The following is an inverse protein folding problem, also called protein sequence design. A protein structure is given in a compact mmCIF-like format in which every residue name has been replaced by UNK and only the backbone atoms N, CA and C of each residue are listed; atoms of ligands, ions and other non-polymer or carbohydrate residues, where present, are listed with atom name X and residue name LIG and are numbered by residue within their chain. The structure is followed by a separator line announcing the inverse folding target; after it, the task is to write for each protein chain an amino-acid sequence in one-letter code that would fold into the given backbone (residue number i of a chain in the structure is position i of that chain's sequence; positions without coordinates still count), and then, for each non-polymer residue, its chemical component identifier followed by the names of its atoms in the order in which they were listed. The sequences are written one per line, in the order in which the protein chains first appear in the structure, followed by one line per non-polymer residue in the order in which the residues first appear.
data_IF_434222343884
#
_entry.id   IF_434222343884
#
_cell.length_a   1.000
_cell.length_b   1.000
_cell.length_c   1.000
_cell.angle_alpha   90.00
_cell.angle_beta   90.00
_cell.angle_gamma   90.00
#
_symmetry.space_group_name_H-M   'P 1'
#
loop_
_entity.id
_entity.type
_entity.pdbx_description
1 polymer ?
#
# COMPACT_ATOMS: atom_id res chain seq x y z
N UNK A 1 -18.58 -1.14 7.11
CA UNK A 1 -17.81 -0.73 5.86
C UNK A 1 -17.88 0.32 5.61
N UNK A 2 -16.48 1.17 5.67
CA UNK A 2 -16.30 2.36 5.60
C UNK A 2 -16.08 2.78 4.95
N UNK A 3 -15.40 2.41 3.90
CA UNK A 3 -14.94 3.20 2.91
C UNK A 3 -16.57 3.26 1.67
N UNK A 4 -16.70 2.37 1.93
CA UNK A 4 -18.24 2.65 0.64
C UNK A 4 -19.40 3.25 1.50
N UNK A 5 -19.00 3.44 2.75
CA UNK A 5 -20.26 3.94 3.34
C UNK A 5 -19.58 5.83 3.54
N UNK A 6 -18.14 5.92 3.25
CA UNK A 6 -17.78 7.66 3.53
C UNK A 6 -17.81 7.85 1.89
N UNK A 7 -18.04 6.63 0.81
CA UNK A 7 -18.16 7.06 -0.44
C UNK A 7 -19.61 7.27 -1.13
N UNK A 8 -20.78 6.96 -0.25
CA UNK A 8 -21.90 7.01 -0.18
C UNK A 8 -22.53 8.74 0.18
N UNK A 9 -21.73 8.62 1.53
CA UNK A 9 -22.06 10.05 2.37
C UNK A 9 -21.00 11.26 0.96
N UNK A 10 -20.31 10.42 0.78
CA UNK A 10 -19.71 11.76 -0.15
C UNK A 10 -20.23 11.84 -1.84
N UNK A 11 -20.98 10.64 -1.88
CA UNK A 11 -21.61 11.54 -3.33
C UNK A 11 -22.60 12.02 -2.63
N UNK A 12 -23.36 12.29 -1.56
CA UNK A 12 -24.50 13.23 -1.27
C UNK A 12 -23.31 14.51 -1.26
N UNK A 13 -22.42 14.08 -0.87
CA UNK A 13 -20.91 15.94 -0.51
C UNK A 13 -20.48 16.04 -2.05
N UNK A 14 -20.56 15.21 -2.24
CA UNK A 14 -19.62 15.02 -3.68
C UNK A 14 -18.04 15.24 -4.06
N UNK A 15 -17.89 15.95 -2.58
CA UNK A 15 -16.38 16.50 -1.91
C UNK A 15 -15.60 14.92 -2.20
N UNK A 16 -15.90 14.52 -1.07
CA UNK A 16 -14.83 12.98 -1.03
C UNK A 16 -14.78 11.97 -2.00
N UNK A 17 -15.70 12.35 -3.20
CA UNK A 17 -15.14 10.60 -3.94
C UNK A 17 -14.02 11.44 -4.99
N UNK A 18 -13.70 10.24 -5.34
CA UNK A 18 -12.10 10.66 -5.96
C UNK A 18 -12.73 10.98 -7.35
N UNK A 19 -12.06 12.03 -8.13
CA UNK A 19 -12.52 12.33 -9.41
C UNK A 19 -11.97 11.21 -10.62
N UNK A 20 -13.30 10.97 -11.12
CA UNK A 20 -12.55 9.72 -12.52
C UNK A 20 -11.61 9.98 -13.27
N UNK A 21 -11.31 11.20 -13.45
CA UNK A 21 -9.99 11.35 -14.54
C UNK A 21 -8.99 11.16 -13.54
N UNK A 22 -8.88 11.56 -12.48
CA UNK A 22 -7.57 11.20 -11.16
C UNK A 22 -7.38 9.79 -11.24
N UNK A 23 -8.57 8.95 -10.82
CA UNK A 23 -8.78 7.86 -10.80
C UNK A 23 -8.21 7.15 -12.42
N UNK A 24 -8.02 7.53 -13.42
CA UNK A 24 -7.97 6.95 -14.60
C UNK A 24 -6.64 7.60 -14.83
N UNK A 25 -6.22 8.75 -14.29
CA UNK A 25 -4.91 9.04 -14.58
C UNK A 25 -3.87 8.31 -13.79
N UNK A 26 -4.44 7.96 -12.38
CA UNK A 26 -3.65 6.79 -11.29
C UNK A 26 -3.40 5.23 -12.17
N UNK A 27 -4.61 5.20 -12.79
CA UNK A 27 -4.71 3.65 -13.30
C UNK A 27 -3.23 3.38 -14.63
N UNK A 28 -3.64 4.65 -15.04
CA UNK A 28 -2.57 4.63 -16.06
C UNK A 28 -1.17 4.86 -16.21
N UNK A 29 -0.95 5.67 -15.09
CA UNK A 29 0.67 5.45 -14.30
C UNK A 29 1.26 3.74 -13.87
N UNK A 30 -0.51 3.53 -12.96
CA UNK A 30 -0.07 1.82 -12.62
C UNK A 30 0.34 1.10 -13.78
N UNK A 31 -0.33 1.22 -14.87
CA UNK A 31 0.20 0.03 -15.79
C UNK A 31 1.66 0.52 -17.01
N UNK A 32 1.87 2.10 -17.01
CA UNK A 32 3.73 1.77 -17.02
C UNK A 32 4.33 1.69 -15.86
N UNK A 33 4.06 1.92 -14.64
CA UNK A 33 4.73 1.68 -13.67
C UNK A 33 5.01 0.01 -13.58
N UNK A 34 3.59 -0.90 -13.96
CA UNK A 34 4.11 -1.99 -14.11
C UNK A 34 5.05 -2.62 -14.85
N UNK A 35 5.36 -2.19 -16.03
CA UNK A 35 5.96 -2.44 -17.47
C UNK A 35 7.33 -2.03 -16.93
N UNK A 36 7.68 -0.77 -16.02
CA UNK A 36 9.05 -0.76 -15.56
C UNK A 36 9.66 -1.66 -15.05
N UNK A 37 8.56 -2.17 -13.87
CA UNK A 37 9.11 -2.93 -12.83
C UNK A 37 8.87 -4.37 -13.35
N UNK A 38 8.50 -4.72 -14.26
CA UNK A 38 8.62 -6.01 -15.37
C UNK A 38 10.54 -5.98 -15.63
N UNK A 39 10.68 -4.45 -16.07
CA UNK A 39 12.15 -4.51 -17.10
C UNK A 39 12.94 -4.75 -15.70
N UNK A 40 12.74 -4.05 -14.58
CA UNK A 40 13.99 -3.76 -13.27
C UNK A 40 12.63 -3.84 -12.08
N UNK A 41 13.23 -5.40 -11.92
CA UNK A 41 12.07 -6.12 -10.78
C UNK A 41 12.79 -5.99 -9.21
N UNK A 42 14.35 -5.59 -9.18
CA UNK A 42 14.65 -5.21 -8.25
C UNK A 42 15.12 -3.54 -7.77
N UNK A 43 14.13 -2.61 -8.61
CA UNK A 43 14.52 -1.53 -8.28
C UNK A 43 13.16 -1.16 -7.44
N UNK A 44 13.17 -0.87 -6.13
CA UNK A 44 12.40 -0.59 -4.70
C UNK A 44 11.95 1.28 -5.26
N UNK A 45 12.71 2.07 -5.88
CA UNK A 45 12.01 3.60 -6.19
C UNK A 45 10.70 2.94 -7.11
N UNK A 46 10.55 1.96 -8.18
CA UNK A 46 9.12 2.02 -9.02
C UNK A 46 8.00 1.24 -8.31
N UNK A 47 8.87 0.18 -7.19
CA UNK A 47 7.96 -0.36 -6.24
C UNK A 47 7.18 0.67 -5.21
N UNK A 48 7.95 1.74 -4.68
CA UNK A 48 7.45 2.75 -3.72
C UNK A 48 6.18 3.18 -4.61
N UNK A 49 6.64 3.51 -5.74
CA UNK A 49 5.91 4.09 -6.82
C UNK A 49 4.22 3.64 -7.24
N UNK A 50 4.62 2.87 -7.11
CA UNK A 50 3.50 1.85 -7.37
C UNK A 50 2.33 1.31 -6.40
N UNK A 51 3.15 1.36 -5.03
CA UNK A 51 2.41 1.69 -3.89
C UNK A 51 2.05 2.94 -3.36
N UNK A 52 2.57 4.15 -3.64
CA UNK A 52 1.72 5.05 -3.40
C UNK A 52 0.23 5.13 -4.40
N UNK A 53 0.38 4.94 -5.82
CA UNK A 53 -0.74 4.59 -6.58
C UNK A 53 -2.07 3.99 -5.84
N UNK A 54 -1.48 2.70 -5.65
CA UNK A 54 -2.02 1.43 -4.82
C UNK A 54 -3.07 2.46 -3.37
N UNK A 55 -1.92 3.03 -2.84
CA UNK A 55 -2.66 3.90 -1.56
C UNK A 55 -3.89 4.77 -2.00
N UNK A 56 -3.26 5.39 -3.56
CA UNK A 56 -4.76 6.70 -4.01
C UNK A 56 -5.87 5.86 -3.97
N UNK A 57 -5.79 4.66 -5.09
CA UNK A 57 -7.08 3.62 -5.45
C UNK A 57 -7.23 3.02 -4.40
N UNK A 58 -7.05 3.00 -3.15
CA UNK A 58 -7.44 1.77 -2.38
C UNK A 58 -7.75 0.11 -2.56
N UNK A 59 -6.72 0.23 -3.41
CA UNK A 59 -6.27 -1.16 -3.74
C UNK A 59 -5.22 -2.19 -2.77
N UNK A 60 -6.46 -2.65 -1.61
CA UNK A 60 -5.75 -2.91 -0.51
C UNK A 60 -4.75 -4.01 -0.62
N UNK A 61 -5.43 -5.40 -1.72
CA UNK A 61 -4.16 -6.46 -1.97
C UNK A 61 -3.15 -6.02 -2.61
N UNK A 62 -3.22 -4.84 -3.40
CA UNK A 62 -1.85 -4.54 -4.41
C UNK A 62 -1.05 -3.79 -3.36
N UNK A 63 -1.52 -3.34 -2.47
CA UNK A 63 -1.09 -2.57 -1.76
C UNK A 63 -0.18 -2.92 -0.72
N UNK A 64 -0.58 -4.47 0.27
CA UNK A 64 0.26 -6.05 0.68
C UNK A 64 1.15 -6.14 -0.04
N UNK A 65 0.66 -6.26 -1.37
CA UNK A 65 2.04 -6.63 -2.43
C UNK A 65 3.43 -6.40 -2.53
N UNK A 66 2.63 -5.35 -2.76
CA UNK A 66 4.09 -4.13 -2.68
C UNK A 66 4.91 -4.10 -1.82
N UNK A 67 4.43 -3.93 -0.69
CA UNK A 67 5.41 -3.91 0.76
C UNK A 67 5.59 -4.99 1.00
N UNK A 68 5.57 -6.06 0.85
CA UNK A 68 5.86 -7.45 0.75
C UNK A 68 7.21 -7.96 0.05
N UNK A 69 7.04 -7.12 -1.36
CA UNK A 69 8.11 -7.29 -1.69
C UNK A 69 8.70 -5.99 -1.45
N UNK A 70 8.64 -4.97 -1.44
CA UNK A 70 9.71 -3.98 -0.44
C UNK A 70 10.49 -4.11 0.78
N UNK A 71 9.76 -5.10 1.60
CA UNK A 71 10.30 -5.83 2.61
C UNK A 71 11.69 -6.79 2.22
N UNK A 72 11.07 -7.32 1.20
CA UNK A 72 12.54 -8.27 1.01
C UNK A 72 13.76 -7.49 0.16
N UNK A 73 13.32 -6.46 -0.99
CA UNK A 73 14.14 -5.64 -1.43
C UNK A 73 15.10 -4.55 -0.77
N UNK A 74 14.69 -4.22 0.69
CA UNK A 74 15.25 -3.13 1.71
C UNK A 74 14.81 -4.23 2.92
N UNK A 75 15.95 -5.15 3.39
CA UNK A 75 15.65 -6.21 4.65
C UNK A 75 15.81 -5.33 5.87
N UNK A 76 17.00 -4.61 5.58
CA UNK A 76 17.22 -3.28 6.63
C UNK A 76 15.94 -2.22 6.76
N UNK A 77 14.99 -2.30 5.89
CA UNK A 77 14.25 -1.00 6.45
C UNK A 77 12.86 -1.36 7.29
N UNK A 78 12.43 -0.79 8.20
CA UNK A 78 11.48 -1.32 9.08
C UNK A 78 10.18 -0.73 8.48
N UNK A 79 10.38 0.17 7.41
CA UNK A 79 8.99 0.62 6.98
C UNK A 79 8.13 -0.10 6.15
N UNK A 80 8.23 -0.93 5.34
CA UNK A 80 7.12 -1.87 4.76
C UNK A 80 6.86 -3.13 5.56
N UNK A 81 7.34 -3.43 6.49
CA UNK A 81 6.89 -3.90 8.15
C UNK A 81 5.71 -3.63 8.53
N UNK A 82 6.32 -2.24 9.20
CA UNK A 82 5.24 -1.50 9.93
C UNK A 82 3.90 -1.24 9.45
N UNK A 83 3.87 -0.67 7.95
CA UNK A 83 3.02 -0.48 7.51
C UNK A 83 2.41 -2.07 7.01
N UNK A 84 2.85 -2.77 6.68
CA UNK A 84 1.91 -4.23 6.71
C UNK A 84 1.39 -4.65 8.19
N UNK A 85 1.90 -4.28 9.34
CA UNK A 85 1.13 -4.36 10.65
C UNK A 85 0.22 -3.77 10.82
N UNK A 86 0.11 -2.73 10.30
CA UNK A 86 -0.89 -1.52 10.59
C UNK A 86 -1.92 -2.00 9.33
N UNK A 87 -1.80 -2.69 8.53
CA UNK A 87 -2.89 -2.83 7.51
C UNK A 87 -3.29 -4.03 7.99
N UNK A 88 -2.90 -4.91 8.73
CA UNK A 88 -3.19 -6.20 9.22
C UNK A 88 -4.26 -6.15 10.47
N UNK A 89 -3.90 -4.77 10.97
CA UNK A 89 -4.61 -4.77 12.40
C UNK A 89 -5.56 -3.86 11.94
N UNK A 90 -5.70 -3.10 11.27
CA UNK A 90 -6.42 -1.94 10.81
C UNK A 90 -7.66 -1.93 9.78
N UNK A 91 -6.82 -2.98 8.92
CA UNK A 91 -7.74 -3.05 7.44
C UNK A 91 -8.57 -4.53 7.62
N UNK A 92 -7.82 -5.09 8.35
CA UNK A 92 -7.51 -6.93 7.94
C UNK A 92 -8.52 -7.68 9.25
N UNK A 93 -8.18 -6.60 10.37
CA UNK A 93 -8.71 -7.36 11.56
C UNK A 93 -8.12 -8.26 12.16
N UNK A 94 -6.70 -8.62 11.48
CA UNK A 94 -5.93 -9.71 11.92
C UNK A 94 -4.96 -9.51 12.79
N UNK A 95 -5.32 -9.79 13.67
CA UNK A 95 -4.46 -9.59 15.08
C UNK A 95 -3.29 -10.11 14.92
N UNK A 96 -3.27 -11.52 14.90
CA UNK A 96 -2.05 -12.15 15.15
C UNK A 96 -1.01 -12.24 13.84
N UNK A 97 -1.28 -11.84 13.04
CA UNK A 97 -0.25 -11.59 11.51
C UNK A 97 0.44 -10.42 11.70
N UNK A 98 -0.67 -9.81 12.54
CA UNK A 98 -0.01 -7.83 12.95
C UNK A 98 0.69 -7.77 13.29
N UNK A 99 0.96 -8.44 14.24
CA UNK A 99 1.49 -8.66 15.70
C UNK A 99 3.13 -9.36 15.24
N UNK A 100 2.96 -10.52 14.13
CA UNK A 100 3.95 -10.96 13.46
C UNK A 100 5.12 -9.90 12.67
N UNK A 101 4.44 -8.94 11.95
CA UNK A 101 4.90 -7.98 11.15
C UNK A 101 5.60 -6.84 12.18
N UNK A 102 4.99 -6.47 13.15
CA UNK A 102 4.95 -5.44 14.28
C UNK A 102 6.30 -5.89 15.01
N UNK A 103 6.52 -7.52 14.89
CA UNK A 103 7.72 -7.93 15.75
C UNK A 103 8.94 -7.96 15.01
N UNK A 104 8.38 -7.93 13.84
CA UNK A 104 9.85 -7.82 12.89
C UNK A 104 10.43 -6.79 12.67
N UNK A 105 9.40 -5.44 12.48
CA UNK A 105 9.63 -4.06 12.30
C UNK A 105 10.49 -3.30 13.55
N UNK A 106 9.79 -3.82 14.41
CA UNK A 106 10.44 -3.80 15.71
C UNK A 106 12.20 -3.87 16.10
N UNK A 107 12.03 -5.36 15.60
CA UNK A 107 13.91 -5.93 16.00
C UNK A 107 14.60 -4.96 14.91
N UNK A 108 13.90 -4.52 13.74
CA UNK A 108 14.83 -4.03 12.63
C UNK A 108 15.41 -2.48 13.50
N UNK A 109 13.93 -1.43 14.18
CA UNK A 109 14.23 -0.28 14.98
C UNK A 109 15.21 -0.72 15.68
N UNK A 110 15.09 -1.54 16.70
CA UNK A 110 16.59 -1.92 17.42
C UNK A 110 17.17 -2.19 17.51
N UNK A 111 17.78 -2.51 16.24
CA UNK A 111 18.94 -2.91 15.64
C UNK A 111 19.97 -1.67 15.12
N UNK A 112 19.05 -1.00 14.87
CA UNK A 112 19.25 0.39 13.91
C UNK A 112 19.05 1.41 14.62
#
# INVERSE_FOLDING_TARGET
MGLFNKIKKSIELKQNIPNLKSIEKTEKKILNLKKQSELNPTDSKILIELYACYVEISDLEKKIECLKKLSNLLPNDFYPLQQLADIYLNELDNVDQAQIYQNQANNLKNNF
#
